data_IF_641431902597
#
_entry.id   IF_641431902597
#
_cell.length_a   1.000
_cell.length_b   1.000
_cell.length_c   1.000
_cell.angle_alpha   90.00
_cell.angle_beta   90.00
_cell.angle_gamma   90.00
#
_symmetry.space_group_name_H-M   'P 1'
#
loop_
_entity.id
_entity.type
_entity.pdbx_description
1 polymer ?
#
# COMPACT_ATOMS: atom_id res chain seq x y z
N UNK A 1 68.41 -13.53 54.75
CA UNK A 1 68.88 -14.90 54.26
C UNK A 1 67.85 -15.81 53.61
N UNK A 2 68.51 -16.28 52.40
CA UNK A 2 67.43 -17.01 51.67
C UNK A 2 68.96 -17.47 50.73
N UNK A 3 68.07 -19.12 50.88
CA UNK A 3 69.34 -20.12 50.13
C UNK A 3 68.85 -20.96 49.22
N UNK A 4 70.23 -20.32 48.41
CA UNK A 4 70.30 -21.11 46.82
C UNK A 4 70.37 -22.57 46.67
N UNK A 5 69.63 -22.80 45.78
CA UNK A 5 69.92 -24.33 45.06
C UNK A 5 70.68 -24.10 44.12
N UNK A 6 71.91 -24.66 44.19
CA UNK A 6 72.62 -24.68 43.51
C UNK A 6 72.75 -25.55 42.55
N UNK A 7 72.07 -26.14 41.24
CA UNK A 7 72.25 -27.11 39.70
C UNK A 7 73.78 -26.86 39.57
N UNK A 8 74.35 -27.96 39.47
CA UNK A 8 75.30 -28.42 39.12
C UNK A 8 75.29 -29.33 37.95
N UNK A 9 75.72 -29.55 36.65
CA UNK A 9 76.37 -30.14 35.39
C UNK A 9 77.67 -30.36 35.44
N UNK A 10 78.10 -31.29 35.34
CA UNK A 10 79.80 -31.49 34.22
C UNK A 10 79.64 -32.40 33.11
N UNK A 11 79.91 -31.27 31.98
CA UNK A 11 80.12 -31.73 31.05
C UNK A 11 81.85 -32.09 30.43
N UNK A 12 82.34 -33.34 29.30
CA UNK A 12 83.13 -33.57 28.59
C UNK A 12 83.80 -32.34 27.57
N UNK A 13 84.83 -32.81 27.47
CA UNK A 13 85.40 -31.39 26.42
C UNK A 13 84.51 -31.57 24.83
N UNK A 14 84.06 -30.17 24.88
CA UNK A 14 83.31 -30.19 23.04
C UNK A 14 81.94 -29.73 22.91
N UNK A 15 81.68 -30.06 24.32
CA UNK A 15 79.66 -29.57 23.99
C UNK A 15 79.43 -28.31 23.90
N UNK A 16 78.88 -27.46 23.48
CA UNK A 16 78.02 -26.51 24.35
C UNK A 16 76.92 -26.67 24.78
N UNK A 17 77.11 -26.26 25.71
CA UNK A 17 75.84 -26.08 26.82
C UNK A 17 74.61 -25.20 26.46
N UNK A 18 73.28 -25.28 26.46
CA UNK A 18 72.16 -24.78 26.53
C UNK A 18 71.62 -24.59 27.69
N UNK A 19 71.61 -23.76 28.80
CA UNK A 19 71.24 -23.95 29.72
C UNK A 19 69.87 -23.00 29.58
N UNK A 20 68.72 -24.42 29.86
CA UNK A 20 67.04 -24.18 29.86
C UNK A 20 66.73 -23.99 31.06
N UNK A 21 66.28 -23.07 31.72
CA UNK A 21 65.81 -23.11 32.76
C UNK A 21 64.19 -22.44 33.18
N UNK A 22 63.32 -23.57 32.78
CA UNK A 22 61.83 -23.09 32.86
C UNK A 22 60.79 -24.21 31.97
N UNK A 23 60.22 -24.69 32.18
CA UNK A 23 58.99 -24.98 31.13
C UNK A 23 58.80 -24.46 30.19
N UNK A 24 58.91 -24.50 28.46
CA UNK A 24 58.74 -23.95 27.39
C UNK A 24 57.12 -24.55 27.15
N UNK A 25 56.14 -23.57 27.92
CA UNK A 25 55.14 -23.90 27.51
C UNK A 25 55.02 -22.89 26.23
N UNK A 26 54.96 -22.74 24.72
CA UNK A 26 54.45 -21.81 23.86
C UNK A 26 53.26 -21.63 23.95
N UNK A 27 53.06 -20.52 24.89
CA UNK A 27 51.98 -19.86 24.75
C UNK A 27 52.09 -18.81 23.40
N UNK A 28 50.76 -18.85 22.76
CA UNK A 28 50.76 -17.83 21.74
C UNK A 28 51.15 -16.54 22.17
N UNK A 29 52.10 -15.71 22.38
CA UNK A 29 52.50 -13.83 22.49
C UNK A 29 51.29 -13.59 21.96
N UNK A 30 50.76 -12.13 22.60
CA UNK A 30 49.96 -11.31 22.24
C UNK A 30 50.00 -10.94 20.82
N UNK A 31 51.37 -10.32 20.22
CA UNK A 31 51.27 -10.01 19.16
C UNK A 31 51.14 -11.02 18.00
N UNK A 32 51.43 -12.54 17.98
CA UNK A 32 50.97 -13.46 17.05
C UNK A 32 49.64 -13.79 17.67
N UNK A 33 48.88 -13.62 18.77
CA UNK A 33 47.46 -13.82 18.73
C UNK A 33 46.83 -12.31 17.85
N UNK A 34 47.43 -11.12 18.41
CA UNK A 34 46.41 -9.96 17.27
C UNK A 34 47.00 -10.33 15.79
N UNK A 35 48.07 -10.71 15.60
CA UNK A 35 48.22 -11.26 13.45
C UNK A 35 47.07 -12.38 13.26
N UNK A 36 47.00 -13.50 13.89
CA UNK A 36 45.87 -14.32 13.95
C UNK A 36 44.56 -13.41 13.60
N UNK A 37 44.26 -13.26 15.03
CA UNK A 37 42.83 -12.18 14.86
C UNK A 37 42.67 -11.63 13.69
N UNK A 38 44.13 -10.52 13.28
CA UNK A 38 43.53 -9.73 12.05
C UNK A 38 43.43 -10.15 10.57
N UNK A 39 44.44 -12.02 10.93
CA UNK A 39 43.96 -12.57 9.60
C UNK A 39 42.90 -13.05 9.30
N UNK A 40 42.23 -13.52 10.10
CA UNK A 40 41.15 -14.23 10.69
C UNK A 40 39.83 -12.91 10.45
N UNK A 41 39.86 -11.58 10.89
CA UNK A 41 39.00 -10.74 10.88
C UNK A 41 39.20 -10.45 9.08
N UNK A 42 40.24 -10.32 8.57
CA UNK A 42 40.31 -9.69 6.98
C UNK A 42 39.75 -10.67 6.20
N UNK A 43 39.98 -12.40 6.41
CA UNK A 43 39.15 -13.67 5.85
C UNK A 43 37.70 -13.65 6.18
N UNK A 44 37.61 -13.30 7.50
CA UNK A 44 35.97 -13.22 7.80
C UNK A 44 35.21 -11.62 7.00
N UNK A 45 36.20 -10.74 6.74
CA UNK A 45 35.23 -9.77 5.97
C UNK A 45 35.52 -10.06 4.36
N UNK A 46 36.40 -10.53 4.11
CA UNK A 46 36.18 -11.05 2.27
C UNK A 46 35.69 -11.77 2.48
N UNK A 47 35.24 -13.18 3.43
CA UNK A 47 34.07 -13.99 2.84
C UNK A 47 32.91 -13.34 2.62
N UNK A 48 32.78 -12.69 4.26
CA UNK A 48 31.02 -12.17 4.29
C UNK A 48 31.44 -10.76 3.36
N UNK A 49 31.73 -10.24 2.23
CA UNK A 49 32.10 -9.31 2.13
C UNK A 49 31.44 -9.99 0.23
N UNK A 50 32.68 -11.32 -0.26
CA UNK A 50 31.58 -12.18 -0.77
C UNK A 50 30.82 -12.69 -0.98
N UNK A 51 30.16 -12.67 0.24
CA UNK A 51 28.38 -13.87 0.20
C UNK A 51 27.57 -12.42 0.15
N UNK A 52 28.06 -11.01 0.97
CA UNK A 52 27.22 -9.82 0.82
C UNK A 52 27.49 -9.56 -1.09
N UNK A 53 27.98 -9.45 -1.24
CA UNK A 53 27.87 -9.52 -2.80
C UNK A 53 27.79 -10.06 -3.44
N UNK A 54 26.85 -11.26 -3.32
CA UNK A 54 26.33 -12.77 -4.28
C UNK A 54 24.92 -12.41 -4.04
N UNK A 55 24.50 -12.15 -2.37
CA UNK A 55 23.21 -11.86 -2.26
C UNK A 55 23.02 -10.50 -2.91
N UNK A 56 23.36 -9.22 -3.04
CA UNK A 56 23.40 -7.84 -3.50
C UNK A 56 22.95 -8.55 -5.07
N UNK A 57 23.54 -8.99 -5.43
CA UNK A 57 23.73 -9.39 -6.99
C UNK A 57 22.70 -10.59 -7.59
N UNK A 58 22.14 -11.12 -6.63
CA UNK A 58 20.90 -12.44 -7.22
C UNK A 58 19.79 -11.51 -6.44
N UNK A 59 19.42 -10.36 -5.68
CA UNK A 59 18.93 -9.93 -4.90
C UNK A 59 18.24 -9.03 -6.66
N UNK A 60 19.57 -7.86 -6.75
CA UNK A 60 19.65 -7.09 -8.08
C UNK A 60 19.03 -7.76 -9.23
N UNK A 61 19.48 -8.73 -9.72
CA UNK A 61 19.27 -10.25 -11.08
C UNK A 61 17.85 -10.29 -10.96
N UNK A 62 16.89 -10.35 -9.44
CA UNK A 62 15.64 -10.91 -9.18
C UNK A 62 14.72 -9.66 -9.20
N UNK A 63 15.10 -8.83 -8.85
CA UNK A 63 14.31 -6.99 -9.13
C UNK A 63 14.46 -7.17 -10.34
N UNK A 64 15.14 -6.81 -10.81
CA UNK A 64 15.36 -6.32 -12.62
C UNK A 64 14.93 -6.85 -13.46
N UNK A 65 14.73 -8.38 -13.41
CA UNK A 65 13.71 -9.32 -13.96
C UNK A 65 12.15 -8.90 -14.00
N UNK A 66 11.73 -8.51 -12.85
CA UNK A 66 10.42 -7.98 -12.51
C UNK A 66 10.48 -6.49 -12.79
N UNK A 67 11.22 -5.84 -12.94
CA UNK A 67 10.73 -4.34 -13.48
C UNK A 67 10.85 -4.72 -15.33
N UNK A 68 11.56 -5.08 -15.57
CA UNK A 68 11.55 -5.55 -17.08
C UNK A 68 10.41 -5.74 -17.76
N UNK A 69 9.96 -7.17 -16.92
CA UNK A 69 8.75 -7.21 -17.00
C UNK A 69 6.95 -6.78 -16.82
N UNK A 70 7.14 -6.40 -15.77
CA UNK A 70 6.51 -4.99 -15.59
C UNK A 70 6.18 -3.65 -16.63
N UNK A 71 7.52 -3.43 -17.21
CA UNK A 71 7.67 -2.45 -18.28
C UNK A 71 7.17 -2.71 -19.45
N UNK A 72 7.29 -4.20 -19.86
CA UNK A 72 7.49 -4.58 -20.92
C UNK A 72 5.67 -5.00 -21.25
N UNK A 73 4.83 -5.27 -20.05
CA UNK A 73 3.53 -5.66 -20.04
C UNK A 73 2.92 -4.45 -20.24
N UNK A 74 3.65 -3.00 -19.84
CA UNK A 74 2.85 -1.63 -20.00
C UNK A 74 3.26 -0.70 -21.45
N UNK A 75 4.09 -1.59 -22.14
CA UNK A 75 5.30 -1.15 -23.40
C UNK A 75 5.77 0.69 -23.01
N UNK A 76 6.92 0.34 -22.01
CA UNK A 76 7.44 1.30 -21.36
C UNK A 76 9.01 0.89 -21.63
N UNK A 77 9.50 0.06 -22.25
CA UNK A 77 11.11 -0.12 -22.06
C UNK A 77 12.31 1.12 -22.53
N UNK A 78 10.80 1.89 -23.32
CA UNK A 78 12.40 3.30 -23.93
C UNK A 78 12.11 4.32 -23.06
N UNK A 79 11.72 3.87 -21.55
CA UNK A 79 11.89 4.59 -20.43
C UNK A 79 13.50 4.67 -20.21
N UNK A 80 14.16 3.67 -20.20
CA UNK A 80 15.33 3.23 -19.65
C UNK A 80 16.47 3.83 -20.56
N UNK A 81 15.73 4.64 -21.85
CA UNK A 81 17.23 6.14 -21.99
C UNK A 81 16.41 7.61 -21.76
N UNK A 82 15.86 7.35 -20.86
CA UNK A 82 15.19 9.01 -20.05
C UNK A 82 16.59 8.64 -18.71
N UNK A 83 17.49 9.90 -18.18
CA UNK A 83 18.57 9.88 -17.40
C UNK A 83 17.57 9.82 -15.94
N UNK A 84 16.63 10.63 -15.92
CA UNK A 84 15.50 10.35 -14.68
C UNK A 84 15.01 8.98 -14.40
N UNK A 85 14.33 8.63 -15.18
CA UNK A 85 13.94 7.09 -14.85
C UNK A 85 15.50 6.76 -14.55
N UNK A 86 16.38 6.01 -14.86
CA UNK A 86 17.62 5.61 -14.67
C UNK A 86 18.04 6.31 -13.39
N UNK A 87 17.84 7.21 -12.93
CA UNK A 87 17.94 8.02 -11.62
C UNK A 87 17.24 7.06 -10.75
N UNK A 88 15.79 7.17 -10.79
CA UNK A 88 15.00 6.33 -10.08
C UNK A 88 14.94 4.75 -9.77
N UNK A 89 15.33 4.33 -11.03
CA UNK A 89 15.84 2.67 -11.13
C UNK A 89 17.33 2.57 -10.69
N UNK A 90 18.24 3.37 -10.30
CA UNK A 90 19.35 3.15 -9.18
C UNK A 90 19.19 2.88 -7.75
N UNK A 91 18.05 3.75 -7.34
CA UNK A 91 17.57 4.03 -6.15
C UNK A 91 17.27 3.08 -5.53
N UNK A 92 15.95 2.36 -6.37
CA UNK A 92 14.57 1.18 -6.20
C UNK A 92 15.74 -0.16 -6.39
N UNK A 93 17.25 -0.26 -6.97
CA UNK A 93 18.10 -1.07 -7.16
C UNK A 93 18.87 -1.26 -5.58
N UNK A 94 19.30 0.09 -5.27
CA UNK A 94 20.03 -0.04 -3.48
C UNK A 94 18.37 -0.29 -2.59
N UNK A 95 17.11 -0.36 -3.12
CA UNK A 95 16.56 -0.56 -1.78
C UNK A 95 16.14 -2.29 -2.00
N UNK A 96 16.15 -2.72 -3.00
CA UNK A 96 16.22 -4.26 -3.72
C UNK A 96 16.70 -4.96 -3.06
N UNK A 97 18.54 -4.23 -3.15
CA UNK A 97 19.73 -5.05 -2.42
C UNK A 97 19.64 -4.72 -0.82
N UNK A 98 19.05 -4.10 -0.50
CA UNK A 98 19.04 -3.65 1.06
C UNK A 98 18.00 -4.91 1.71
N UNK A 99 16.75 -4.58 0.94
CA UNK A 99 16.04 -5.61 1.31
C UNK A 99 16.08 -7.22 1.28
N UNK A 100 15.22 -7.75 2.08
CA UNK A 100 14.92 -9.18 2.74
C UNK A 100 13.35 -9.78 2.18
N UNK A 101 12.71 -8.78 1.45
CA UNK A 101 11.25 -8.90 1.49
C UNK A 101 11.36 -8.88 -0.26
N UNK A 102 10.46 -10.24 -0.89
CA UNK A 102 10.41 -10.35 -1.89
C UNK A 102 9.47 -9.18 -2.40
N UNK A 103 8.33 -9.06 -1.94
CA UNK A 103 6.99 -8.49 -1.87
C UNK A 103 7.77 -6.97 -2.61
N UNK A 104 8.87 -6.44 -2.11
CA UNK A 104 9.25 -4.94 -1.84
C UNK A 104 9.58 -5.21 -3.60
N UNK A 105 10.35 -6.12 -4.09
CA UNK A 105 10.53 -6.13 -5.18
C UNK A 105 9.07 -5.62 -6.28
N UNK A 106 8.19 -6.46 -6.14
CA UNK A 106 7.31 -6.01 -7.10
C UNK A 106 6.59 -4.33 -6.51
N UNK A 107 6.37 -4.13 -5.59
CA UNK A 107 6.25 -2.73 -5.53
C UNK A 107 7.25 -1.59 -6.08
N UNK A 108 8.37 -2.22 -5.76
CA UNK A 108 9.51 -0.97 -6.37
C UNK A 108 9.02 -1.34 -8.28
N UNK A 109 8.73 -2.69 -8.40
CA UNK A 109 8.79 -2.75 -10.21
C UNK A 109 7.34 -1.73 -10.34
N UNK A 110 6.24 -1.90 -9.77
CA UNK A 110 5.00 -0.86 -10.02
C UNK A 110 5.38 0.55 -9.41
N UNK A 111 6.33 1.24 -8.79
CA UNK A 111 6.60 2.48 -8.66
C UNK A 111 7.21 3.15 -9.69
N UNK A 112 8.23 1.83 -10.97
CA UNK A 112 9.22 2.56 -11.63
C UNK A 112 8.38 2.32 -12.93
N UNK A 113 6.77 1.78 -13.05
CA UNK A 113 6.28 1.91 -14.28
C UNK A 113 5.61 2.95 -14.26
N UNK A 114 5.01 2.98 -13.02
CA UNK A 114 4.12 4.31 -12.48
C UNK A 114 4.94 5.65 -13.11
N UNK A 115 6.16 5.73 -12.43
CA UNK A 115 7.73 6.53 -12.88
C UNK A 115 7.68 6.85 -14.45
N UNK A 116 7.14 5.71 -14.87
CA UNK A 116 7.42 5.88 -16.63
C UNK A 116 6.40 6.13 -17.35
N UNK A 117 5.44 6.49 -16.64
CA UNK A 117 4.11 6.88 -17.12
C UNK A 117 4.23 8.45 -17.07
N UNK A 118 4.45 8.89 -15.42
CA UNK A 118 4.36 10.19 -15.23
C UNK A 118 5.46 11.58 -15.78
N UNK A 119 5.69 10.89 -17.64
CA UNK A 119 6.57 12.52 -17.71
C UNK A 119 5.84 13.86 -17.50
N UNK A 120 6.89 14.68 -16.95
CA UNK A 120 6.17 15.98 -16.98
C UNK A 120 5.78 16.35 -15.78
N UNK A 121 5.27 15.05 -14.71
CA UNK A 121 4.30 15.49 -13.77
C UNK A 121 5.43 15.49 -12.76
N UNK A 122 5.62 16.61 -12.19
CA UNK A 122 6.98 16.26 -11.46
C UNK A 122 6.30 16.93 -10.21
N UNK A 123 5.10 16.32 -9.57
CA UNK A 123 4.67 16.18 -8.31
C UNK A 123 4.44 14.84 -8.41
N UNK A 124 3.70 13.77 -8.74
CA UNK A 124 3.94 12.22 -9.19
C UNK A 124 5.14 11.61 -9.13
N UNK A 125 5.77 12.49 -9.65
CA UNK A 125 7.50 12.02 -10.07
C UNK A 125 8.05 11.76 -8.83
N UNK A 126 8.16 13.13 -7.82
CA UNK A 126 8.51 13.14 -6.75
C UNK A 126 7.95 12.33 -5.55
N UNK A 127 6.50 12.24 -5.35
CA UNK A 127 5.78 11.33 -4.43
C UNK A 127 6.31 9.87 -4.65
N UNK A 128 6.28 9.75 -6.13
CA UNK A 128 7.01 8.08 -6.76
C UNK A 128 7.96 7.91 -6.29
N UNK A 129 9.46 9.14 -6.52
CA UNK A 129 10.65 8.42 -6.04
C UNK A 129 10.88 8.74 -4.51
N UNK A 130 9.86 9.40 -4.13
CA UNK A 130 10.12 9.27 -2.50
C UNK A 130 9.79 7.68 -1.56
N UNK A 131 8.26 7.41 -2.32
CA UNK A 131 8.24 5.65 -2.11
C UNK A 131 9.04 5.42 -2.40
N UNK A 132 9.87 4.66 -3.66
CA UNK A 132 11.03 4.10 -3.89
C UNK A 132 11.99 4.38 -3.00
N UNK A 133 12.16 5.32 -2.10
CA UNK A 133 13.59 5.84 -0.86
C UNK A 133 13.06 4.79 0.13
N UNK A 134 11.31 4.59 0.21
CA UNK A 134 11.04 4.50 1.83
C UNK A 134 10.20 3.04 1.85
N UNK A 135 10.13 2.16 1.00
CA UNK A 135 9.49 1.24 0.98
C UNK A 135 9.99 -0.17 1.94
N UNK A 136 11.43 0.02 1.69
CA UNK A 136 12.26 -1.27 2.09
C UNK A 136 12.15 -0.92 4.06
N UNK A 137 11.66 0.04 4.36
CA UNK A 137 11.00 0.89 5.71
C UNK A 137 10.06 0.64 6.40
N UNK A 138 8.93 0.04 5.20
CA UNK A 138 7.54 0.39 5.87
C UNK A 138 7.43 -1.50 6.38
N UNK A 139 6.90 -1.27 7.82
CA UNK A 139 6.91 -2.86 7.94
C UNK A 139 5.24 -2.99 7.32
N UNK A 140 5.22 -4.53 7.23
CA UNK A 140 3.95 -5.01 6.59
C UNK A 140 2.53 -4.89 7.28
N UNK A 141 2.52 -4.75 8.19
CA UNK A 141 1.57 -4.45 9.16
C UNK A 141 1.02 -2.87 8.60
N UNK A 142 1.83 -2.33 8.72
CA UNK A 142 1.66 -0.67 8.47
C UNK A 142 1.82 -0.48 6.88
N UNK A 143 1.65 -1.54 6.33
CA UNK A 143 1.61 -1.08 4.63
C UNK A 143 0.50 -1.38 4.70
N UNK A 144 0.02 -2.60 4.81
CA UNK A 144 -1.28 -3.06 5.06
C UNK A 144 -2.53 -2.12 5.58
N UNK A 145 -2.51 -1.67 6.59
CA UNK A 145 -3.09 -0.67 7.03
C UNK A 145 -3.15 0.58 6.53
N UNK A 146 -2.29 1.02 6.06
CA UNK A 146 -2.11 1.94 5.25
C UNK A 146 -2.78 1.80 3.23
N UNK A 147 -2.54 0.23 3.14
CA UNK A 147 -3.37 0.12 0.92
C UNK A 147 -5.11 0.09 1.85
N UNK A 148 -5.08 -0.21 3.09
CA UNK A 148 -6.85 0.06 3.03
C UNK A 148 -7.44 1.12 3.39
N UNK A 149 -6.26 1.83 4.17
CA UNK A 149 -6.67 3.60 4.61
C UNK A 149 -7.14 4.07 2.84
N UNK A 150 -6.49 4.02 1.65
CA UNK A 150 -6.34 4.42 0.96
C UNK A 150 -7.23 3.63 0.30
N UNK A 151 -7.74 2.30 0.45
CA UNK A 151 -8.85 1.59 -0.32
C UNK A 151 -10.27 2.32 0.26
N UNK A 152 -10.28 2.31 1.49
CA UNK A 152 -11.26 2.56 1.61
C UNK A 152 -12.21 4.30 1.69
N UNK A 153 -10.96 5.04 1.31
CA UNK A 153 -11.03 6.36 0.43
C UNK A 153 -11.45 6.21 -0.21
N UNK A 154 -10.50 5.84 -1.83
CA UNK A 154 -10.83 5.36 -3.02
C UNK A 154 -11.72 5.18 -3.67
N UNK A 155 -12.05 3.73 -3.18
CA UNK A 155 -12.46 2.53 -4.18
C UNK A 155 -14.34 2.69 -4.16
N UNK A 156 -14.92 2.68 -4.80
CA UNK A 156 -16.33 2.92 -5.11
C UNK A 156 -16.81 1.76 -6.02
N UNK A 157 -18.57 1.26 -5.61
CA UNK A 157 -18.65 0.03 -6.58
C UNK A 157 -19.62 1.03 -7.18
N UNK A 158 -18.94 0.51 -8.47
CA UNK A 158 -19.67 0.57 -10.15
C UNK A 158 -21.25 -0.40 -10.21
N UNK A 159 -21.59 -0.47 -8.93
CA UNK A 159 -23.54 -0.94 -9.34
C UNK A 159 -24.23 -0.07 -8.30
N UNK A 160 -25.19 -0.30 -9.10
CA UNK A 160 -26.59 0.74 -8.50
C UNK A 160 -27.28 -0.54 -7.99
N UNK A 161 -26.89 -1.67 -7.27
CA UNK A 161 -27.73 -2.82 -6.21
C UNK A 161 -26.79 -2.47 -5.19
N UNK A 162 -27.46 -2.23 -4.24
CA UNK A 162 -27.15 -2.87 -2.54
C UNK A 162 -26.34 -3.77 -2.48
N UNK A 163 -26.53 -4.78 -2.71
CA UNK A 163 -26.04 -6.05 -2.36
C UNK A 163 -24.48 -6.48 -3.13
N UNK A 164 -24.96 -6.33 -4.70
CA UNK A 164 -23.80 -6.20 -5.35
C UNK A 164 -22.80 -5.55 -5.56
N UNK A 165 -22.82 -4.33 -4.74
CA UNK A 165 -22.04 -2.99 -4.68
C UNK A 165 -21.24 -3.34 -3.56
N UNK A 166 -21.84 -3.98 -1.91
CA UNK A 166 -21.46 -3.92 -1.11
C UNK A 166 -20.51 -5.22 -1.04
N UNK A 167 -21.21 -6.21 -2.01
CA UNK A 167 -20.13 -7.58 -1.93
C UNK A 167 -19.27 -7.34 -2.70
N UNK A 168 -18.66 -6.38 -4.08
CA UNK A 168 -17.78 -5.52 -4.90
C UNK A 168 -17.16 -5.02 -3.73
N UNK A 169 -17.48 -4.32 -2.84
CA UNK A 169 -16.57 -3.43 -2.02
C UNK A 169 -15.80 -4.75 -1.04
N UNK A 170 -16.55 -5.48 -0.51
CA UNK A 170 -16.14 -6.64 0.70
C UNK A 170 -15.21 -7.70 -0.61
N UNK A 171 -14.98 -7.58 -1.80
CA UNK A 171 -13.94 -8.70 -2.54
C UNK A 171 -12.69 -7.59 -2.39
N UNK A 172 -12.71 -6.19 -2.61
CA UNK A 172 -11.96 -5.64 -2.43
C UNK A 172 -11.03 -5.49 -1.44
N UNK A 173 -11.79 -5.28 -0.55
CA UNK A 173 -11.37 -5.45 0.57
C UNK A 173 -10.50 -6.67 1.18
N UNK A 174 -11.27 -7.97 0.90
CA UNK A 174 -10.74 -9.44 1.22
C UNK A 174 -9.21 -9.49 -0.09
N UNK A 175 -8.83 -8.57 -0.92
CA UNK A 175 -7.40 -8.45 -1.57
C UNK A 175 -6.84 -7.87 -0.70
N UNK A 176 -6.65 -7.25 -0.04
CA UNK A 176 -5.79 -6.15 0.78
C UNK A 176 -5.90 -6.70 2.11
N UNK A 177 -6.99 -7.51 2.97
CA UNK A 177 -6.89 -8.15 4.64
C UNK A 177 -6.24 -9.66 4.05
N UNK A 178 -5.29 -9.88 3.76
CA UNK A 178 -3.99 -11.02 4.04
C UNK A 178 -3.67 -11.55 5.16
N UNK A 179 -3.86 -10.85 6.20
CA UNK A 179 -3.12 -10.80 7.29
C UNK A 179 -4.05 -10.01 8.44
N UNK A 180 -3.20 -9.84 9.88
CA UNK A 180 -3.51 -8.91 10.49
C UNK A 180 -3.73 -7.43 10.14
N UNK A 181 -4.66 -6.30 10.44
CA UNK A 181 -4.56 -4.95 10.77
C UNK A 181 -3.92 -4.27 11.84
N UNK A 182 -3.10 -3.48 11.64
CA UNK A 182 -2.77 -2.78 12.86
C UNK A 182 -3.32 -2.49 13.78
N UNK A 183 -3.32 -2.15 14.90
CA UNK A 183 -3.70 -1.57 15.98
C UNK A 183 -3.01 -0.39 17.17
N UNK A 184 -3.40 0.37 17.90
CA UNK A 184 -2.80 1.23 18.39
C UNK A 184 -1.79 2.33 17.79
N UNK A 185 -1.30 3.28 17.94
CA UNK A 185 -0.76 4.40 17.55
C UNK A 185 0.99 4.20 16.58
N UNK A 186 1.67 3.22 16.83
CA UNK A 186 2.67 2.86 16.66
C UNK A 186 2.42 3.14 15.19
N UNK A 187 1.89 2.15 14.74
CA UNK A 187 2.09 2.16 13.28
C UNK A 187 1.47 2.99 12.18
N UNK A 188 0.98 4.06 12.91
CA UNK A 188 0.75 5.36 12.40
C UNK A 188 2.08 6.59 12.31
N UNK A 189 2.35 6.32 13.29
CA UNK A 189 4.09 7.45 13.94
C UNK A 189 4.77 6.41 13.26
N UNK A 190 5.08 5.59 13.33
CA UNK A 190 6.05 4.97 12.14
C UNK A 190 6.06 5.11 10.22
N UNK A 191 4.45 5.67 9.66
CA UNK A 191 4.22 5.61 8.24
C UNK A 191 4.65 7.35 8.61
N UNK A 192 4.50 7.97 9.61
CA UNK A 192 4.28 9.35 9.95
C UNK A 192 6.15 10.31 10.04
N UNK A 193 6.88 8.98 10.37
CA UNK A 193 8.45 8.85 10.35
C UNK A 193 8.78 9.02 9.33
N UNK A 194 8.45 8.07 8.31
CA UNK A 194 8.80 8.02 7.26
C UNK A 194 8.20 8.95 6.04
N UNK A 195 7.09 9.86 6.23
CA UNK A 195 6.34 10.53 5.92
C UNK A 195 5.39 10.35 4.91
N UNK A 196 5.14 9.22 5.20
CA UNK A 196 3.72 8.22 4.43
C UNK A 196 2.17 8.56 4.93
N UNK A 197 2.05 9.37 5.94
CA UNK A 197 1.11 9.87 6.93
C UNK A 197 1.39 10.89 7.78
N UNK A 198 0.49 11.87 7.61
CA UNK A 198 -0.05 12.96 8.47
C UNK A 198 -0.69 12.46 9.49
N UNK A 199 -0.31 12.60 10.59
CA UNK A 199 -0.85 12.30 12.17
C UNK A 199 -1.31 13.87 12.67
N UNK A 200 -2.65 13.95 13.13
CA UNK A 200 -3.16 14.98 13.99
C UNK A 200 -3.86 14.50 14.94
N UNK A 201 -4.08 15.18 16.22
CA UNK A 201 -4.68 14.98 17.43
C UNK A 201 -5.41 16.04 17.49
N UNK A 202 -5.91 17.30 16.63
CA UNK A 202 -6.81 18.11 16.54
C UNK A 202 -8.18 17.56 16.20
N UNK A 203 -8.05 16.58 14.82
CA UNK A 203 -9.24 16.21 14.46
C UNK A 203 -9.54 14.80 14.04
N UNK A 204 -10.15 14.02 14.80
CA UNK A 204 -10.28 12.86 14.24
C UNK A 204 -10.86 12.05 13.06
N UNK A 205 -10.39 11.06 12.57
CA UNK A 205 -11.16 10.15 11.12
C UNK A 205 -12.79 10.63 11.11
N UNK A 206 -13.04 10.75 10.04
CA UNK A 206 -14.48 10.61 9.92
C UNK A 206 -15.12 9.23 10.33
N UNK A 207 -16.10 8.66 11.13
CA UNK A 207 -16.32 7.43 11.12
C UNK A 207 -17.09 6.58 10.62
N UNK A 208 -16.90 5.11 10.26
CA UNK A 208 -17.72 4.36 9.47
C UNK A 208 -19.10 4.53 8.43
N UNK A 209 -19.64 4.79 10.00
CA UNK A 209 -21.33 5.11 9.49
C UNK A 209 -21.69 6.77 8.81
N UNK A 210 -20.48 7.31 8.86
CA UNK A 210 -21.04 8.29 8.20
C UNK A 210 -20.32 8.53 6.79
N UNK A 211 -19.13 7.92 6.93
CA UNK A 211 -18.17 7.67 5.84
C UNK A 211 -18.67 7.33 4.49
N UNK A 212 -19.03 5.88 4.76
CA UNK A 212 -20.00 4.73 4.06
C UNK A 212 -21.02 5.53 3.39
N UNK A 213 -21.87 6.26 4.47
CA UNK A 213 -23.07 6.92 3.87
C UNK A 213 -23.13 8.06 3.01
N UNK A 214 -22.37 8.72 2.94
CA UNK A 214 -21.54 9.72 2.41
C UNK A 214 -21.22 9.32 1.05
N UNK A 215 -20.06 7.96 0.82
CA UNK A 215 -19.41 6.94 0.18
C UNK A 215 -20.75 6.75 -1.10
N UNK A 216 -21.41 6.17 -0.49
CA UNK A 216 -23.08 5.08 -1.12
C UNK A 216 -23.99 6.05 -0.91
N UNK A 217 -24.04 7.10 -1.44
CA UNK A 217 -25.06 8.25 -1.06
C UNK A 217 -26.40 7.69 -1.68
N UNK A 218 -26.10 7.44 -2.98
CA UNK A 218 -27.35 6.95 -3.67
C UNK A 218 -27.97 6.08 -3.40
N UNK A 219 -27.41 4.63 -2.63
CA UNK A 219 -28.34 3.74 -1.71
C UNK A 219 -28.90 4.45 -0.66
N UNK A 220 -28.73 5.48 -0.27
CA UNK A 220 -29.37 6.08 1.27
C UNK A 220 -30.09 7.31 0.47
N UNK A 221 -30.06 7.64 -0.66
CA UNK A 221 -31.06 8.64 -1.10
C UNK A 221 -32.54 8.49 -0.67
N UNK A 222 -33.19 9.98 -0.09
CA UNK A 222 -34.59 9.50 0.03
C UNK A 222 -35.53 8.72 -0.77
N UNK A 223 -35.60 9.27 -2.20
CA UNK A 223 -35.81 8.58 -2.98
C UNK A 223 -37.83 8.93 -3.38
N UNK A 224 -38.52 8.47 -4.29
CA UNK A 224 -39.56 8.90 -4.47
C UNK A 224 -41.00 7.64 -4.48
N UNK A 225 -41.81 8.23 -3.47
CA UNK A 225 -42.75 6.94 -3.40
C UNK A 225 -43.19 6.38 -4.95
N UNK A 226 -43.12 5.11 -5.41
CA UNK A 226 -43.48 4.46 -6.61
C UNK A 226 -44.19 5.01 -7.03
N UNK A 227 -45.71 5.13 -6.41
CA UNK A 227 -46.89 5.92 -6.95
C UNK A 227 -47.22 7.13 -7.18
N UNK A 228 -45.95 8.25 -6.44
CA UNK A 228 -46.06 9.11 -7.38
C UNK A 228 -44.99 9.71 -7.84
N UNK A 229 -44.19 9.25 -8.87
CA UNK A 229 -42.75 8.98 -9.33
C UNK A 229 -43.79 9.63 -10.92
N UNK A 230 -43.18 10.72 -11.47
CA UNK A 230 -44.08 11.44 -12.96
C UNK A 230 -43.33 10.28 -13.80
N UNK A 231 -43.88 9.80 -14.82
CA UNK A 231 -43.10 9.30 -16.11
C UNK A 231 -42.32 9.78 -17.29
N UNK A 232 -42.18 10.57 -17.09
CA UNK A 232 -41.26 11.42 -17.72
C UNK A 232 -40.02 12.19 -16.89
N UNK A 233 -38.94 12.50 -17.41
CA UNK A 233 -37.67 12.84 -16.41
C UNK A 233 -37.84 14.51 -16.50
N UNK A 234 -38.00 15.23 -17.73
CA UNK A 234 -38.41 16.65 -17.89
C UNK A 234 -38.79 16.89 -19.56
N UNK A 235 -39.78 17.87 -19.28
CA UNK A 235 -40.19 18.61 -21.07
C UNK A 235 -38.75 18.61 -22.09
N UNK A 236 -38.23 19.14 -21.74
CA UNK A 236 -36.61 19.86 -22.85
C UNK A 236 -36.07 18.36 -22.70
N UNK A 237 -36.79 16.98 -22.04
CA UNK A 237 -35.33 16.23 -22.47
C UNK A 237 -36.74 15.05 -22.99
N UNK A 238 -37.46 15.42 -24.10
CA UNK A 238 -38.19 14.41 -24.58
C UNK A 238 -38.02 12.84 -24.88
N UNK A 239 -38.64 11.63 -24.27
CA UNK A 239 -38.34 10.39 -24.44
C UNK A 239 -37.44 9.84 -23.52
N UNK A 240 -37.23 10.37 -22.65
CA UNK A 240 -36.54 10.19 -21.11
C UNK A 240 -37.22 9.96 -20.35
N UNK A 241 -37.91 8.38 -19.90
CA UNK A 241 -38.15 8.08 -18.67
C UNK A 241 -37.58 7.88 -17.42
N UNK A 242 -38.19 8.14 -16.37
CA UNK A 242 -38.05 7.40 -14.81
C UNK A 242 -37.51 6.02 -14.80
N UNK A 243 -38.71 5.23 -15.35
CA UNK A 243 -39.01 3.84 -15.03
C UNK A 243 -36.98 3.50 -15.02
N UNK A 244 -36.79 3.32 -16.47
CA UNK A 244 -35.49 3.00 -16.69
C UNK A 244 -34.31 3.35 -15.92
N UNK A 245 -34.38 4.37 -15.76
CA UNK A 245 -33.09 5.55 -14.64
C UNK A 245 -33.28 5.02 -12.93
N UNK A 246 -34.36 4.06 -12.42
CA UNK A 246 -34.86 4.11 -11.79
C UNK A 246 -35.20 2.70 -11.33
N UNK A 247 -35.01 2.08 -9.55
CA UNK A 247 -34.65 1.08 -9.06
C UNK A 247 -35.79 1.21 -7.86
N UNK A 248 -36.35 0.30 -7.69
CA UNK A 248 -36.85 -0.06 -6.02
C UNK A 248 -35.87 0.05 -5.04
N UNK A 249 -36.27 0.72 -4.06
CA UNK A 249 -35.70 1.14 -3.02
C UNK A 249 -35.39 0.00 -1.71
N UNK A 250 -34.10 -0.97 -1.85
CA UNK A 250 -33.68 -1.96 -1.22
C UNK A 250 -33.92 -1.72 0.24
N UNK A 251 -33.70 -0.84 0.82
CA UNK A 251 -33.88 0.00 2.21
C UNK A 251 -34.95 0.02 2.20
N UNK A 252 -35.82 1.01 1.80
CA UNK A 252 -37.16 1.51 1.89
C UNK A 252 -38.35 1.21 0.98
N UNK A 253 -39.18 0.02 1.26
CA UNK A 253 -39.73 -0.61 0.45
C UNK A 253 -41.29 0.57 -0.17
N UNK A 254 -41.78 0.45 -0.92
CA UNK A 254 -42.56 0.87 -1.78
C UNK A 254 -42.29 2.42 -2.40
N UNK A 255 -40.86 2.54 -1.91
CA UNK A 255 -40.18 3.79 -2.69
C UNK A 255 -39.14 3.78 -3.93
N UNK A 256 -38.76 4.01 -4.96
CA UNK A 256 -37.84 4.07 -5.72
C UNK A 256 -36.56 5.36 -5.63
N UNK A 257 -35.45 4.81 -6.14
CA UNK A 257 -34.31 5.58 -6.06
C UNK A 257 -33.30 5.33 -7.54
N UNK A 258 -32.87 6.46 -7.56
CA UNK A 258 -31.86 6.37 -9.05
C UNK A 258 -31.36 5.31 -8.80
N UNK A 259 -30.75 4.53 -10.58
CA UNK A 259 -29.40 3.60 -10.77
C UNK A 259 -28.57 3.71 -10.47
N UNK A 260 -27.76 4.49 -9.70
CA UNK A 260 -26.46 4.75 -9.12
C UNK A 260 -26.31 4.74 -7.69
N UNK A 261 -24.89 4.51 -7.38
CA UNK A 261 -24.56 4.73 -5.90
C UNK A 261 -23.95 6.11 -5.65
N UNK A 262 -23.42 6.79 -6.63
CA UNK A 262 -23.81 8.41 -6.33
C UNK A 262 -23.68 9.13 -7.72
N UNK A 263 -23.42 10.63 -7.53
CA UNK A 263 -23.86 10.99 -8.53
C UNK A 263 -22.51 11.22 -9.82
N UNK A 264 -21.53 10.68 -9.51
CA UNK A 264 -20.29 10.44 -10.37
C UNK A 264 -20.38 9.34 -11.24
N UNK A 265 -21.06 8.07 -10.36
CA UNK A 265 -21.48 6.66 -11.66
C UNK A 265 -22.67 7.30 -12.08
N UNK A 266 -23.61 7.82 -12.12
CA UNK A 266 -24.93 8.20 -12.85
C UNK A 266 -24.41 9.03 -14.04
N UNK A 267 -23.06 10.16 -13.96
CA UNK A 267 -22.49 11.30 -14.77
C UNK A 267 -21.92 9.75 -15.67
N UNK A 268 -21.16 8.98 -15.45
CA UNK A 268 -20.16 7.85 -16.34
C UNK A 268 -21.50 7.17 -16.88
N UNK A 269 -22.67 6.44 -16.43
CA UNK A 269 -23.49 6.05 -17.32
C UNK A 269 -24.02 7.18 -18.32
N UNK A 270 -24.09 8.22 -18.10
CA UNK A 270 -24.76 9.07 -19.29
C UNK A 270 -23.73 9.15 -20.06
N UNK A 271 -22.85 9.81 -20.18
CA UNK A 271 -21.49 9.76 -20.85
C UNK A 271 -21.11 7.94 -21.79
N UNK A 272 -21.16 6.86 -21.29
CA UNK A 272 -20.69 5.78 -21.59
C UNK A 272 -22.26 5.59 -22.92
N UNK A 273 -23.87 5.86 -22.41
CA UNK A 273 -24.86 5.62 -23.26
C UNK A 273 -24.96 7.35 -24.19
N UNK A 274 -23.37 7.69 -24.25
CA UNK A 274 -24.27 8.73 -25.42
C UNK A 274 -25.01 9.84 -24.89
N UNK A 275 -25.23 10.33 -23.97
CA UNK A 275 -26.54 11.62 -23.56
C UNK A 275 -25.73 12.84 -23.87
N UNK A 276 -26.29 13.95 -24.64
CA UNK A 276 -25.95 14.89 -24.76
C UNK A 276 -25.89 15.70 -23.60
N UNK A 277 -24.77 17.03 -23.91
CA UNK A 277 -24.22 17.07 -22.30
C UNK A 277 -25.41 18.10 -21.29
N UNK A 278 -26.21 19.15 -22.21
CA UNK A 278 -26.89 19.48 -21.95
C UNK A 278 -28.46 18.63 -21.09
N UNK A 279 -28.54 17.76 -21.68
CA UNK A 279 -29.51 16.79 -21.32
C UNK A 279 -28.79 15.77 -19.88
N UNK A 280 -28.07 15.32 -20.19
CA UNK A 280 -27.32 15.04 -18.69
C UNK A 280 -27.63 16.02 -17.41
N UNK A 281 -26.88 17.57 -17.44
CA UNK A 281 -27.47 18.61 -16.42
C UNK A 281 -28.51 18.33 -16.38
N UNK A 282 -29.81 18.88 -17.38
CA UNK A 282 -30.82 18.56 -16.54
C UNK A 282 -31.55 17.24 -15.48
N UNK A 283 -31.34 15.99 -16.21
CA UNK A 283 -31.53 14.58 -15.76
C UNK A 283 -31.12 14.74 -14.47
N UNK A 284 -29.66 15.48 -13.88
CA UNK A 284 -29.31 15.00 -12.74
C UNK A 284 -29.21 16.47 -12.04
N UNK A 285 -30.31 17.21 -12.49
CA UNK A 285 -30.95 18.19 -11.73
C UNK A 285 -31.97 17.85 -10.79
N UNK A 286 -32.97 16.59 -12.13
CA UNK A 286 -34.48 16.59 -11.64
C UNK A 286 -34.27 15.87 -10.34
N UNK A 287 -32.90 14.62 -10.66
CA UNK A 287 -33.06 13.33 -9.86
C UNK A 287 -32.07 13.98 -8.35
N UNK A 288 -31.73 15.36 -8.23
CA UNK A 288 -31.08 15.34 -6.55
C UNK A 288 -32.84 16.16 -6.19
N UNK A 289 -33.46 16.98 -7.51
CA UNK A 289 -34.70 17.57 -7.17
C UNK A 289 -35.54 16.37 -6.20
N UNK A 290 -36.14 15.57 -7.24
CA UNK A 290 -36.78 14.65 -6.86
C UNK A 290 -36.60 13.73 -6.54
N UNK A 291 -35.46 12.81 -6.32
CA UNK A 291 -35.09 11.49 -5.55
C UNK A 291 -34.14 11.97 -4.35
N UNK A 292 -34.16 13.02 -4.15
CA UNK A 292 -32.88 13.51 -3.11
C UNK A 292 -31.44 12.74 -3.52
N UNK A 293 -30.92 12.66 -4.96
CA UNK A 293 -29.48 12.03 -5.39
C UNK A 293 -28.19 12.73 -4.81
N UNK A 294 -27.63 12.50 -3.95
CA UNK A 294 -26.51 13.31 -3.64
C UNK A 294 -26.93 13.81 -1.72
N UNK A 295 -28.14 13.11 -1.45
CA UNK A 295 -28.24 13.51 0.09
C UNK A 295 -28.28 11.97 0.97
N UNK A 296 -28.77 12.34 2.10
CA UNK A 296 -29.06 11.00 2.57
C UNK A 296 -29.86 11.30 3.62
N UNK A 297 -31.15 10.42 3.49
CA UNK A 297 -32.09 9.73 4.31
C UNK A 297 -31.42 9.11 6.04
N UNK A 298 -31.68 9.87 6.44
CA UNK A 298 -30.66 9.37 7.98
C UNK A 298 -30.99 7.94 8.56
N UNK A 299 -32.41 7.97 8.56
CA UNK A 299 -33.07 6.42 8.57
C UNK A 299 -32.64 5.09 7.65
N UNK A 300 -32.09 5.67 6.72
CA UNK A 300 -31.44 4.16 5.89
C UNK A 300 -30.03 4.17 6.46
N UNK A 301 -29.64 4.74 7.18
CA UNK A 301 -27.95 4.46 7.89
C UNK A 301 -27.92 3.11 8.39
N UNK A 302 -28.47 2.95 9.62
CA UNK A 302 -28.29 1.94 10.32
C UNK A 302 -28.88 0.76 9.33
N UNK A 303 -29.73 0.64 8.27
CA UNK A 303 -29.97 -0.57 7.88
C UNK A 303 -28.70 -1.03 6.76
N UNK A 304 -28.38 0.57 6.12
CA UNK A 304 -26.70 0.78 5.57
C UNK A 304 -25.88 -0.30 5.94
N UNK A 305 -25.58 -0.22 7.71
CA UNK A 305 -24.46 -0.33 7.81
C UNK A 305 -24.77 -2.06 8.33
N UNK A 306 -26.32 -2.56 8.71
CA UNK A 306 -26.04 -3.70 8.98
C UNK A 306 -25.83 -4.81 7.91
N UNK A 307 -26.55 -4.15 6.55
CA UNK A 307 -26.30 -4.82 5.45
C UNK A 307 -24.28 -4.91 5.57
N UNK A 308 -23.84 -4.00 5.49
CA UNK A 308 -22.33 -3.77 5.41
C UNK A 308 -21.70 -4.74 6.38
N UNK A 309 -21.57 -4.86 7.24
CA UNK A 309 -21.43 -5.51 8.60
C UNK A 309 -22.01 -7.13 8.21
N UNK A 310 -22.94 -7.76 7.58
CA UNK A 310 -22.81 -9.07 6.95
C UNK A 310 -21.77 -9.39 6.50
N UNK A 311 -21.00 -8.64 5.69
CA UNK A 311 -19.73 -8.85 4.96
C UNK A 311 -18.46 -8.83 5.76
N UNK A 312 -17.92 -10.23 5.78
CA UNK A 312 -17.16 -10.48 6.09
C UNK A 312 -15.69 -9.54 6.10
N UNK A 313 -14.88 -8.93 5.03
CA UNK A 313 -13.62 -8.27 4.87
C UNK A 313 -14.42 -7.15 5.16
N UNK A 314 -15.40 -6.50 4.80
CA UNK A 314 -16.03 -5.18 4.70
C UNK A 314 -16.42 -4.81 6.24
N UNK A 315 -17.27 -5.88 6.70
CA UNK A 315 -16.74 -5.40 8.44
C UNK A 315 -15.72 -5.32 9.25
N UNK A 316 -14.37 -6.51 8.90
CA UNK A 316 -12.73 -6.01 9.34
C UNK A 316 -12.56 -4.61 8.99
N UNK A 317 -12.54 -4.39 8.08
CA UNK A 317 -12.27 -2.68 7.58
C UNK A 317 -12.82 -1.65 8.01
N UNK A 318 -14.17 -2.00 8.57
CA UNK A 318 -15.11 -0.99 9.24
C UNK A 318 -14.46 -0.38 10.67
N UNK A 319 -14.24 -1.94 11.26
CA UNK A 319 -13.89 -1.90 12.99
C UNK A 319 -12.11 -1.42 12.57
N UNK A 320 -11.43 -1.63 12.10
CA UNK A 320 -10.04 -1.34 11.62
C UNK A 320 -10.08 0.40 11.80
N UNK A 321 -11.03 1.30 10.72
CA UNK A 321 -11.00 2.30 10.10
C UNK A 321 -11.41 3.19 11.57
N UNK A 322 -12.58 2.57 12.03
CA UNK A 322 -12.84 3.22 13.16
C UNK A 322 -12.25 2.93 14.52
N UNK A 323 -11.27 2.40 14.61
CA UNK A 323 -9.99 1.54 15.31
C UNK A 323 -8.91 2.74 15.72
N UNK A 324 -8.86 3.60 14.23
CA UNK A 324 -7.46 4.24 14.07
C UNK A 324 -7.35 5.21 15.30
N UNK A 325 -6.36 5.59 15.97
CA UNK A 325 -6.75 6.79 17.55
C UNK A 325 -6.38 7.74 17.03
N UNK A 326 -5.85 8.02 15.85
CA UNK A 326 -5.60 9.86 15.52
C UNK A 326 -6.57 9.81 14.46
N UNK A 327 -6.34 11.29 13.98
CA UNK A 327 -6.26 11.76 12.64
C UNK A 327 -5.39 11.59 11.61
N UNK A 328 -5.69 10.93 10.86
CA UNK A 328 -4.46 10.30 10.18
C UNK A 328 -4.75 10.19 8.87
N UNK A 329 -4.28 11.44 7.82
CA UNK A 329 -4.08 11.02 6.29
C UNK A 329 -3.28 11.07 5.52
N UNK A 330 -3.13 9.75 4.25
CA UNK A 330 -1.76 9.82 3.48
C UNK A 330 -1.27 10.67 3.11
N UNK A 331 -0.41 11.06 2.89
CA UNK A 331 0.44 11.95 2.13
C UNK A 331 0.62 11.48 0.60
N UNK A 332 0.68 12.02 -0.40
CA UNK A 332 1.02 11.76 -1.55
C UNK A 332 1.83 10.66 -1.99
N UNK A 333 2.70 10.25 -1.10
CA UNK A 333 3.78 9.27 -1.16
C UNK A 333 3.40 8.37 -0.53
N UNK A 334 2.54 8.61 0.68
CA UNK A 334 1.65 7.47 0.84
C UNK A 334 0.39 6.46 -0.18
N UNK A 335 -0.06 7.71 -0.38
CA UNK A 335 -1.47 6.85 -1.28
C UNK A 335 -0.50 6.17 -2.35
N UNK A 336 0.76 6.51 -3.00
CA UNK A 336 1.17 6.57 -4.33
C UNK A 336 1.64 4.89 -3.79
N UNK A 337 2.10 4.87 -2.58
CA UNK A 337 3.20 3.84 -2.15
C UNK A 337 1.50 2.72 -1.79
N UNK A 338 0.44 3.40 -1.16
CA UNK A 338 -0.77 2.31 -0.70
C UNK A 338 -1.01 1.66 -2.21
N UNK A 339 -1.42 3.03 -3.41
CA UNK A 339 -2.33 2.03 -4.55
C UNK A 339 -0.77 1.03 -5.46
N UNK A 340 0.31 1.26 -5.37
CA UNK A 340 0.97 0.39 -6.05
C UNK A 340 0.98 -1.01 -5.05
N UNK A 341 1.04 -1.04 -3.54
CA UNK A 341 1.42 -2.24 -3.44
C UNK A 341 -0.64 -3.16 -3.15
N UNK A 342 -1.23 -2.43 -3.35
CA UNK A 342 -2.97 -2.67 -3.54
C UNK A 342 -3.17 -3.32 -5.29
N UNK A 343 -2.39 -2.93 -6.26
CA UNK A 343 -2.62 -3.23 -7.25
C UNK A 343 -1.42 -4.56 -7.75
N UNK A 344 -0.72 -4.57 -6.80
CA UNK A 344 0.34 -5.72 -6.76
C UNK A 344 -1.00 -6.79 -6.02
N UNK A 345 -1.95 -7.04 -4.96
CA UNK A 345 -2.11 -7.81 -4.39
C UNK A 345 -3.73 -8.23 -5.37
N UNK A 346 -3.54 -7.21 -6.11
CA UNK A 346 -5.21 -7.84 -6.98
C UNK A 346 -4.55 -8.32 -8.25
N UNK A 347 -4.20 -9.44 -8.37
CA UNK A 347 -4.23 -10.78 -9.04
C UNK A 347 -5.44 -11.30 -10.17
N UNK A 348 -6.50 -10.58 -9.80
CA UNK A 348 -7.71 -10.98 -11.02
C UNK A 348 -8.93 -9.66 -11.53
N UNK A 349 -7.91 -8.46 -11.06
CA UNK A 349 -8.09 -7.37 -11.81
C UNK A 349 -9.68 -6.71 -11.33
N UNK A 350 -9.48 -6.32 -10.03
CA UNK A 350 -11.04 -6.39 -9.16
C UNK A 350 -10.83 -4.77 -8.95
N UNK A 351 -9.53 -4.03 -9.13
CA UNK A 351 -9.37 -2.57 -8.93
C UNK A 351 -9.03 -2.11 -10.05
N UNK A 352 -9.53 -1.18 -10.58
CA UNK A 352 -9.13 -0.70 -12.04
C UNK A 352 -8.14 0.75 -12.01
N UNK A 353 -7.17 0.24 -12.82
CA UNK A 353 -6.10 1.13 -13.07
C UNK A 353 -5.99 2.54 -13.42
N UNK A 354 -7.14 2.97 -13.13
CA UNK A 354 -7.08 4.32 -13.49
C UNK A 354 -6.37 5.38 -13.37
#
# INVERSE_FOLDING_TARGET
MTWGRKQRQEAGDGAQQWQVAGNVIVGINEERAREIAEVTAKQVIAEHAGVALAIVQERIDEFDRRVISSLEARGHLDAFGDPAFQRAYRKAQTGAASSDRATDYDTLAALLSDRAESVGDRVAVGAIEKAIEVVDLVDDLALRGMSLMYAIREWHPFSYDIDEGLDVIDRMMGVLITGPLPHGSEWVMHLESLGLVRATTVMELKKMPLLLSEKLVGYVAPGVESRAMPEQVHPAVPGVRWEPLTVEHALKPGYRRVRASNEAMLSRVFEQNGFPQHWREIIMAEARSLFGLGTIDPSLREPLLAAAQERTHLAQAMIFWDSIPLGAHLTLTGETLAKANAYRLDTEGYITRE
#
